data_IF_096058028224
#
_entry.id   IF_096058028224
#
_cell.length_a   1.000
_cell.length_b   1.000
_cell.length_c   1.000
_cell.angle_alpha   90.00
_cell.angle_beta   90.00
_cell.angle_gamma   90.00
#
_symmetry.space_group_name_H-M   'P 1'
#
loop_
_entity.id
_entity.type
_entity.pdbx_description
1 polymer ?
#
# COMPACT_ATOMS: atom_id res chain seq x y z
N UNK A 1 -4.81 -31.30 -18.78
CA UNK A 1 -3.48 -31.64 -18.36
C UNK A 1 -3.69 -29.94 -17.49
N UNK A 2 -3.48 -29.87 -16.16
CA UNK A 2 -4.13 -28.87 -15.09
C UNK A 2 -2.34 -28.35 -14.83
N UNK A 3 -1.97 -27.30 -15.22
CA UNK A 3 -0.50 -27.00 -14.60
C UNK A 3 -0.80 -26.37 -13.41
N UNK A 4 0.11 -27.04 -12.12
CA UNK A 4 0.26 -27.30 -11.27
C UNK A 4 1.83 -26.42 -11.09
N UNK A 5 1.25 -25.18 -11.02
CA UNK A 5 1.80 -23.89 -10.98
C UNK A 5 1.72 -22.68 -10.74
N UNK A 6 0.55 -21.66 -10.85
CA UNK A 6 -0.42 -21.09 -10.40
C UNK A 6 0.25 -20.35 -9.09
N UNK A 7 1.09 -19.23 -9.13
CA UNK A 7 1.33 -18.61 -7.54
C UNK A 7 -0.06 -18.10 -7.01
N UNK A 8 -0.65 -18.77 -5.66
CA UNK A 8 -1.57 -18.06 -5.28
C UNK A 8 -1.74 -16.71 -5.40
N UNK A 9 -2.90 -15.89 -5.86
CA UNK A 9 -2.90 -14.65 -5.78
C UNK A 9 -2.25 -13.63 -4.47
N UNK A 10 -2.88 -14.16 -2.93
CA UNK A 10 -2.23 -13.78 -1.94
C UNK A 10 -0.47 -13.76 -2.21
N UNK A 11 -0.08 -14.44 -2.67
CA UNK A 11 1.83 -14.76 -2.88
C UNK A 11 2.25 -13.49 -3.69
N UNK A 12 1.51 -13.51 -4.91
CA UNK A 12 1.82 -12.45 -5.87
C UNK A 12 1.53 -11.22 -5.03
N UNK A 13 0.87 -10.42 -4.75
CA UNK A 13 0.90 -9.46 -4.08
C UNK A 13 2.03 -9.07 -3.32
N UNK A 14 2.16 -9.63 -2.36
CA UNK A 14 3.12 -9.90 -1.21
C UNK A 14 4.29 -10.03 -2.15
N UNK A 15 5.16 -10.12 -2.62
CA UNK A 15 6.31 -10.59 -4.06
C UNK A 15 6.20 -8.96 -4.40
N UNK A 16 5.00 -9.09 -5.26
CA UNK A 16 4.89 -7.44 -5.48
C UNK A 16 5.00 -5.71 -5.13
N UNK A 17 4.76 -6.37 -3.99
CA UNK A 17 4.72 -5.32 -2.80
C UNK A 17 5.95 -5.13 -2.25
N UNK A 18 7.07 -5.91 -1.78
CA UNK A 18 8.58 -6.17 -1.91
C UNK A 18 9.26 -5.45 -2.14
N UNK A 19 9.05 -6.18 -4.00
CA UNK A 19 9.97 -6.03 -4.58
C UNK A 19 10.04 -4.37 -4.90
N UNK A 20 8.80 -3.83 -5.34
CA UNK A 20 8.30 -2.38 -5.34
C UNK A 20 8.99 -1.52 -4.12
N UNK A 21 8.65 -1.38 -3.07
CA UNK A 21 8.90 -1.26 -1.69
C UNK A 21 10.43 -1.36 -1.60
N UNK A 22 10.99 -2.63 -2.29
CA UNK A 22 12.68 -2.26 -2.16
C UNK A 22 13.46 -1.51 -3.14
N UNK A 23 12.42 -1.53 -4.40
CA UNK A 23 13.17 -0.52 -5.25
C UNK A 23 12.88 1.26 -5.14
N UNK A 24 12.03 1.08 -4.51
CA UNK A 24 11.58 2.57 -3.71
C UNK A 24 12.96 2.64 -2.80
N UNK A 25 13.35 2.43 -1.85
CA UNK A 25 14.19 2.32 -0.82
C UNK A 25 15.62 2.15 -1.32
N UNK A 26 15.87 2.19 -2.74
CA UNK A 26 17.04 2.07 -3.10
C UNK A 26 17.79 3.21 -3.00
N UNK A 27 18.99 3.68 -2.75
CA UNK A 27 19.53 4.62 -3.16
C UNK A 27 19.96 5.54 -4.36
N UNK A 28 20.01 4.09 -5.53
CA UNK A 28 20.51 4.36 -6.44
C UNK A 28 18.73 4.72 -7.53
N UNK A 29 17.89 4.91 -6.91
CA UNK A 29 16.55 5.25 -7.60
C UNK A 29 16.43 6.58 -7.66
N UNK A 30 15.70 6.60 -9.16
CA UNK A 30 15.93 8.15 -10.05
C UNK A 30 15.19 8.61 -8.95
N UNK A 31 16.43 10.29 -8.62
CA UNK A 31 15.16 11.68 -7.47
C UNK A 31 14.22 11.85 -8.42
N UNK A 32 14.58 11.86 -9.74
CA UNK A 32 13.75 12.92 -10.61
C UNK A 32 11.98 11.38 -10.62
N UNK A 33 12.22 10.56 -10.86
CA UNK A 33 10.96 9.28 -10.85
C UNK A 33 10.36 9.69 -9.30
N UNK A 34 11.34 9.81 -8.53
CA UNK A 34 10.81 9.81 -7.20
C UNK A 34 10.03 11.04 -6.46
N UNK A 35 10.39 12.26 -6.89
CA UNK A 35 9.57 12.99 -7.20
C UNK A 35 7.76 13.11 -7.81
N UNK A 36 8.40 12.46 -8.93
CA UNK A 36 7.22 13.03 -9.90
C UNK A 36 6.14 11.74 -9.14
N UNK A 37 6.71 10.24 -8.87
CA UNK A 37 5.89 9.68 -7.47
C UNK A 37 5.51 10.21 -6.11
N UNK A 38 5.99 10.94 -5.73
CA UNK A 38 5.38 11.76 -4.47
C UNK A 38 4.54 12.49 -4.85
N UNK A 39 4.50 13.27 -5.83
CA UNK A 39 3.59 14.21 -6.33
C UNK A 39 2.46 13.97 -7.23
N UNK A 40 2.35 12.47 -7.21
CA UNK A 40 1.58 12.07 -8.14
C UNK A 40 -0.01 11.80 -7.93
N UNK A 41 -1.08 12.24 -8.15
CA UNK A 41 -2.23 11.64 -8.21
C UNK A 41 -2.61 10.61 -8.96
N UNK A 42 -2.80 9.96 -8.13
CA UNK A 42 -3.74 8.24 -8.41
C UNK A 42 -4.25 8.05 -9.74
N UNK A 43 -5.44 9.10 -9.47
CA UNK A 43 -6.68 9.18 -10.39
C UNK A 43 -6.16 9.89 -11.82
N UNK A 44 -5.52 10.75 -11.51
CA UNK A 44 -4.95 11.43 -13.26
C UNK A 44 -4.02 11.90 -13.01
N UNK A 45 -2.69 11.08 -13.02
CA UNK A 45 -1.17 10.93 -12.73
C UNK A 45 -0.55 11.15 -14.32
N UNK A 46 0.53 12.10 -13.73
CA UNK A 46 1.13 12.91 -15.13
C UNK A 46 1.86 11.75 -15.80
N UNK A 47 1.94 12.42 -17.23
CA UNK A 47 2.72 10.85 -17.82
C UNK A 47 4.18 10.76 -17.21
N UNK A 48 4.90 11.70 -16.89
CA UNK A 48 6.41 11.39 -15.97
C UNK A 48 5.67 10.51 -14.85
N UNK A 49 5.38 10.78 -13.92
CA UNK A 49 4.65 9.59 -12.54
C UNK A 49 4.19 8.24 -13.22
N UNK A 50 3.23 8.20 -14.14
CA UNK A 50 2.90 7.17 -14.90
C UNK A 50 4.17 6.08 -15.33
N UNK A 51 4.63 7.18 -16.53
CA UNK A 51 6.15 5.82 -16.59
C UNK A 51 6.66 5.83 -15.54
N UNK A 52 7.07 6.70 -14.54
CA UNK A 52 7.99 6.01 -13.46
C UNK A 52 7.42 4.62 -12.75
N UNK A 53 5.98 4.94 -12.25
CA UNK A 53 5.41 3.76 -11.80
C UNK A 53 4.85 2.31 -12.74
N UNK A 54 4.85 2.95 -14.19
CA UNK A 54 4.88 1.14 -15.45
C UNK A 54 6.48 0.59 -14.78
N UNK A 55 7.59 1.27 -14.97
CA UNK A 55 8.69 0.66 -14.69
C UNK A 55 8.55 -0.03 -13.12
N UNK A 56 8.06 0.51 -12.40
CA UNK A 56 8.15 -0.22 -11.04
C UNK A 56 7.28 -1.64 -11.13
N UNK A 57 5.97 -1.17 -11.78
CA UNK A 57 5.43 -2.64 -12.23
C UNK A 57 6.67 -3.60 -12.78
N UNK A 58 6.97 -2.96 -14.10
CA UNK A 58 7.33 -4.06 -14.85
C UNK A 58 8.28 -4.72 -14.30
N UNK A 59 9.32 -3.81 -12.77
CA UNK A 59 10.92 -4.31 -12.20
C UNK A 59 10.22 -5.20 -11.40
N UNK A 60 8.61 -5.34 -11.10
CA UNK A 60 8.53 -6.30 -10.17
C UNK A 60 7.74 -7.53 -10.55
N UNK A 61 7.51 -7.54 -11.83
CA UNK A 61 6.74 -8.78 -12.46
C UNK A 61 5.37 -8.49 -12.35
N UNK A 62 4.82 -7.20 -12.11
CA UNK A 62 3.22 -6.79 -11.18
C UNK A 62 2.34 -6.71 -13.24
N UNK A 63 1.25 -7.49 -12.70
CA UNK A 63 0.30 -7.68 -13.86
C UNK A 63 -1.05 -7.18 -12.70
N UNK A 64 -1.52 -6.04 -12.84
CA UNK A 64 -2.43 -5.33 -12.22
C UNK A 64 -3.58 -6.13 -13.84
N UNK A 65 -4.69 -6.18 -12.93
CA UNK A 65 -6.12 -7.14 -13.47
C UNK A 65 -6.76 -5.86 -14.23
N UNK A 66 -6.59 -5.34 -15.24
CA UNK A 66 -7.09 -4.34 -15.94
C UNK A 66 -7.01 -2.58 -14.97
N UNK A 67 -7.70 -1.47 -16.04
CA UNK A 67 -7.76 -0.39 -14.77
C UNK A 67 -7.78 -0.12 -13.90
N UNK A 68 -8.84 -0.44 -13.25
CA UNK A 68 -9.57 -0.67 -12.09
C UNK A 68 -8.10 -1.22 -11.12
N UNK A 69 -7.71 -2.05 -11.28
CA UNK A 69 -6.82 -2.60 -10.39
C UNK A 69 -5.33 -2.19 -10.38
N UNK A 70 -5.10 -1.66 -11.76
CA UNK A 70 -3.95 -0.55 -11.59
C UNK A 70 -4.18 0.54 -11.14
N UNK A 71 -4.92 1.09 -11.44
CA UNK A 71 -5.39 2.46 -10.26
C UNK A 71 -5.20 2.50 -8.83
N UNK A 72 -5.47 1.26 -7.98
CA UNK A 72 -5.61 0.76 -6.79
C UNK A 72 -3.80 0.66 -6.84
N UNK A 73 -2.78 0.34 -7.99
CA UNK A 73 -1.37 -0.13 -7.41
C UNK A 73 -0.99 0.87 -7.45
N UNK A 74 -1.37 2.55 -8.72
CA UNK A 74 -0.85 3.33 -8.76
C UNK A 74 -0.81 3.87 -7.38
N UNK A 75 -1.88 4.12 -6.69
CA UNK A 75 -2.29 4.65 -5.32
C UNK A 75 -1.31 3.85 -3.97
N UNK A 76 -0.84 2.88 -4.13
CA UNK A 76 -0.07 1.84 -3.31
C UNK A 76 1.75 2.88 -3.50
N UNK A 77 2.13 2.87 -4.97
CA UNK A 77 3.05 3.33 -4.88
C UNK A 77 3.26 4.56 -4.94
N UNK A 78 2.44 5.44 -4.90
CA UNK A 78 1.95 7.02 -4.01
C UNK A 78 2.56 6.68 -2.65
N UNK A 79 1.78 5.90 -2.02
CA UNK A 79 1.89 5.90 -0.55
C UNK A 79 3.63 5.35 -0.14
N UNK A 80 3.88 4.49 -0.86
CA UNK A 80 5.00 3.59 -0.74
C UNK A 80 6.27 4.90 -0.99
N UNK A 81 6.05 5.62 -1.91
CA UNK A 81 7.32 6.74 -2.70
C UNK A 81 6.96 7.99 -1.47
N UNK A 82 5.57 8.28 -0.77
CA UNK A 82 5.56 9.20 -0.08
C UNK A 82 7.09 8.62 1.57
N UNK A 83 6.75 7.27 1.94
CA UNK A 83 7.93 6.72 3.01
C UNK A 83 9.12 6.31 2.45
N UNK A 84 9.51 6.92 1.32
CA UNK A 84 10.67 5.91 0.91
C UNK A 84 10.91 4.23 0.48
N UNK A 85 9.79 3.71 0.33
CA UNK A 85 9.57 2.75 0.41
C UNK A 85 9.58 1.57 1.47
N UNK A 86 9.44 2.36 2.83
CA UNK A 86 9.22 2.59 3.66
C UNK A 86 8.60 0.81 4.21
N UNK A 87 8.77 -0.70 3.67
CA UNK A 87 7.45 -1.71 4.36
C UNK A 87 8.64 -2.92 5.12
N UNK A 88 7.78 -3.27 6.02
CA UNK A 88 8.89 -3.96 7.06
C UNK A 88 7.81 -4.99 6.92
N UNK A 89 7.67 -6.51 6.97
CA UNK A 89 7.09 -7.49 7.30
C UNK A 89 6.82 -8.37 9.11
N UNK A 90 7.49 -7.20 9.56
CA UNK A 90 7.57 -7.60 11.15
C UNK A 90 7.34 -6.24 11.99
N UNK A 91 6.80 -5.23 10.67
CA UNK A 91 6.11 -4.36 11.62
C UNK A 91 4.56 -4.24 11.72
N UNK A 92 4.36 -4.83 12.72
CA UNK A 92 2.16 -5.06 12.28
C UNK A 92 2.01 -3.58 12.16
N UNK A 93 0.79 -3.89 11.27
CA UNK A 93 0.45 -2.29 10.55
C UNK A 93 -0.57 -1.41 12.34
N UNK A 94 -1.17 -2.49 12.26
CA UNK A 94 -1.65 -2.13 13.64
C UNK A 94 -1.20 -1.36 14.68
N UNK A 95 -0.34 -2.40 15.55
CA UNK A 95 -0.11 -2.16 16.81
C UNK A 95 1.53 -0.63 16.45
N UNK A 96 1.95 -0.58 15.08
CA UNK A 96 2.56 0.37 14.70
C UNK A 96 2.13 1.86 14.82
N UNK A 97 0.90 1.71 14.43
CA UNK A 97 -0.47 3.04 14.29
C UNK A 97 -0.83 3.24 15.20
N UNK A 98 -0.82 2.48 16.43
CA UNK A 98 -0.73 2.93 17.99
C UNK A 98 0.41 3.27 18.58
N UNK A 99 1.41 2.73 18.25
CA UNK A 99 2.72 2.71 18.95
C UNK A 99 2.69 4.56 18.65
N UNK A 100 2.73 4.81 17.07
CA UNK A 100 3.36 6.36 16.66
C UNK A 100 2.12 7.32 16.74
N UNK A 101 0.87 6.71 17.71
CA UNK A 101 -0.24 7.65 18.32
C UNK A 101 -0.92 8.21 16.62
N UNK A 102 -1.17 7.10 15.65
CA UNK A 102 -2.33 7.42 15.07
C UNK A 102 -3.35 7.50 15.52
N UNK A 103 -4.45 7.96 15.33
CA UNK A 103 -5.49 8.86 15.57
C UNK A 103 -6.74 7.02 15.69
N UNK A 104 -7.38 6.87 16.27
CA UNK A 104 -8.37 5.69 16.42
C UNK A 104 -9.58 6.22 15.35
N UNK A 105 -9.74 7.59 15.63
CA UNK A 105 -10.83 8.09 14.39
C UNK A 105 -10.86 7.62 12.82
N UNK A 106 -9.24 8.31 12.75
CA UNK A 106 -8.64 8.32 11.27
C UNK A 106 -8.39 6.90 10.80
N UNK A 107 -8.29 5.92 12.05
CA UNK A 107 -7.99 4.55 11.54
C UNK A 107 -9.60 3.89 11.12
N UNK A 108 -10.18 4.10 12.05
CA UNK A 108 -11.80 3.37 11.85
C UNK A 108 -11.99 4.03 10.62
N UNK A 109 -11.96 5.65 10.14
CA UNK A 109 -12.28 5.87 8.92
C UNK A 109 -12.01 4.90 7.48
N UNK A 110 -10.30 4.73 8.19
CA UNK A 110 -9.64 4.39 6.70
C UNK A 110 -9.96 2.69 6.56
N UNK A 111 -10.51 1.96 7.82
CA UNK A 111 -10.93 0.20 7.72
C UNK A 111 -12.66 0.41 7.27
N UNK A 112 -13.09 1.64 7.88
CA UNK A 112 -15.10 1.17 7.84
C UNK A 112 -15.19 1.34 5.45
N UNK A 113 -14.41 2.02 5.23
CA UNK A 113 -14.39 3.38 3.78
C UNK A 113 -14.49 2.72 2.81
N UNK A 114 -15.35 2.99 1.67
CA UNK A 114 -15.51 2.93 0.23
C UNK A 114 -13.96 2.83 -0.34
N UNK A 115 -13.46 2.34 -1.40
CA UNK A 115 -12.22 2.95 -2.49
C UNK A 115 -12.63 3.98 -2.34
N UNK A 116 -13.04 5.18 -2.74
CA UNK A 116 -12.77 6.36 -2.82
C UNK A 116 -12.44 7.18 -1.65
N UNK A 117 -12.71 6.72 -0.52
CA UNK A 117 -12.90 7.50 0.95
C UNK A 117 -10.83 7.06 1.08
N UNK A 118 -10.78 5.50 0.91
CA UNK A 118 -9.66 5.03 0.77
C UNK A 118 -8.55 6.05 -0.16
N UNK A 119 -8.88 6.09 -1.21
CA UNK A 119 -7.77 7.07 -1.65
C UNK A 119 -7.63 8.52 -1.71
N UNK A 120 -8.37 8.75 -0.84
CA UNK A 120 -8.20 10.12 -0.05
C UNK A 120 -7.13 9.96 1.36
N UNK A 121 -7.68 9.09 1.99
CA UNK A 121 -7.12 9.05 3.24
C UNK A 121 -5.76 8.34 3.61
N UNK A 122 -5.39 7.43 2.62
CA UNK A 122 -4.17 6.45 2.39
C UNK A 122 -2.92 7.27 2.39
N UNK A 123 -3.21 8.19 1.72
CA UNK A 123 -2.26 9.16 1.14
C UNK A 123 -1.46 10.15 2.20
N UNK A 124 -2.99 10.46 3.30
CA UNK A 124 -2.64 10.93 4.29
C UNK A 124 -2.09 10.04 5.39
N UNK A 125 -2.52 8.91 5.73
CA UNK A 125 -1.69 8.00 6.52
C UNK A 125 0.14 7.52 6.27
N UNK A 126 0.18 7.56 4.72
CA UNK A 126 1.35 7.78 4.16
C UNK A 126 2.26 8.72 4.67
N UNK A 127 1.82 10.14 4.54
CA UNK A 127 2.45 11.30 5.03
C UNK A 127 2.93 11.35 6.20
N UNK A 128 1.55 10.67 7.39
CA UNK A 128 2.17 10.94 8.75
C UNK A 128 2.88 9.46 9.03
N UNK A 129 2.95 8.71 8.57
CA UNK A 129 4.44 7.63 8.52
C UNK A 129 5.91 8.15 8.09
N UNK A 130 5.15 8.62 6.78
CA UNK A 130 6.87 9.51 6.57
C UNK A 130 7.41 10.18 7.04
N UNK A 131 6.42 11.05 7.83
CA UNK A 131 7.10 12.32 9.25
C UNK A 131 7.39 11.45 10.07
N UNK A 132 7.01 10.51 10.52
CA UNK A 132 7.23 10.00 11.87
C UNK A 132 8.47 8.93 11.57
N UNK A 133 9.14 9.12 10.05
CA UNK A 133 10.38 8.04 9.51
C UNK A 133 9.60 6.45 10.01
N UNK A 134 8.13 6.06 10.30
CA UNK A 134 7.95 4.90 10.72
C UNK A 134 7.57 3.81 9.20
N UNK A 135 7.99 2.20 9.58
CA UNK A 135 8.12 1.98 8.61
C UNK A 135 6.77 0.78 8.95
N UNK A 136 5.76 0.20 8.27
CA UNK A 136 4.99 -0.95 8.48
C UNK A 136 5.22 -2.13 7.34
N UNK A 137 4.29 -3.51 7.95
CA UNK A 137 3.37 -3.97 7.02
C UNK A 137 2.47 -3.38 6.42
N UNK A 138 2.76 -2.92 4.90
CA UNK A 138 1.88 -2.24 4.01
C UNK A 138 1.15 -3.06 3.35
N UNK A 139 1.45 -4.74 3.58
CA UNK A 139 0.40 -5.74 2.90
C UNK A 139 -0.94 -5.74 3.40
N UNK A 140 -1.66 -5.10 4.85
CA UNK A 140 -3.17 -5.11 4.91
C UNK A 140 -3.79 -3.84 3.87
N UNK A 141 -2.64 -3.30 4.25
CA UNK A 141 -3.61 -1.92 3.26
C UNK A 141 -3.29 -2.07 2.22
N UNK A 142 -2.80 -2.67 1.36
CA UNK A 142 -2.48 -3.12 -0.25
C UNK A 142 -3.82 -4.11 -0.49
N UNK A 143 -4.00 -4.66 0.51
CA UNK A 143 -5.36 -5.49 0.49
C UNK A 143 -6.59 -5.15 0.57
N UNK A 144 -6.50 -3.82 1.64
CA UNK A 144 -7.63 -2.94 1.74
C UNK A 144 -7.94 -2.49 0.35
N UNK A 145 -6.97 -1.63 -0.04
CA UNK A 145 -6.94 -0.84 -1.57
C UNK A 145 -7.55 -1.48 -2.40
N UNK A 146 -6.94 -2.56 -2.31
CA UNK A 146 -6.90 -3.35 -3.99
C UNK A 146 -8.72 -4.14 -3.94
N UNK A 147 -9.00 -4.47 -2.99
CA UNK A 147 -10.06 -5.69 -2.96
C UNK A 147 -11.14 -5.10 -2.26
N UNK A 148 -11.54 -4.03 -1.60
CA UNK A 148 -12.77 -3.02 -1.69
C UNK A 148 -13.53 -2.54 -2.55
N UNK A 149 -14.88 -3.29 -2.86
CA UNK A 149 -15.86 -3.15 -3.55
C UNK A 149 -15.83 -4.61 -5.00
N UNK A 150 -14.64 -5.12 -4.59
CA UNK A 150 -14.50 -6.20 -5.66
C UNK A 150 -14.41 -7.36 -4.76
N UNK A 151 -14.00 -8.06 -3.86
CA UNK A 151 -13.79 -9.22 -2.88
C UNK A 151 -13.67 -8.50 -1.41
N UNK A 152 -15.17 -8.29 -1.01
CA UNK A 152 -15.02 -7.77 0.39
C UNK A 152 -14.37 -8.36 1.67
N UNK A 153 -14.77 -9.56 1.36
CA UNK A 153 -14.05 -10.90 2.04
C UNK A 153 -12.77 -10.94 2.46
N UNK A 154 -12.22 -10.38 0.96
CA UNK A 154 -10.24 -10.54 1.47
C UNK A 154 -9.98 -8.84 2.41
N UNK A 155 -10.37 -7.80 1.58
CA UNK A 155 -10.77 -6.77 2.46
C UNK A 155 -10.66 -7.12 3.69
N UNK A 156 -11.81 -7.29 4.39
CA UNK A 156 -12.66 -7.50 6.01
C UNK A 156 -11.24 -8.57 6.36
N UNK A 157 -10.85 -9.80 6.08
CA UNK A 157 -9.57 -9.83 6.44
C UNK A 157 -8.63 -8.99 6.70
N UNK A 158 -8.31 -8.51 6.04
CA UNK A 158 -7.03 -7.66 6.04
C UNK A 158 -7.81 -6.55 7.45
N UNK A 159 -8.90 -5.47 7.10
CA UNK A 159 -9.62 -4.93 7.78
C UNK A 159 -9.36 -5.32 9.40
N UNK A 160 -9.93 -6.19 9.85
CA UNK A 160 -9.69 -7.11 10.67
C UNK A 160 -8.93 -7.33 11.65
N UNK A 161 -7.60 -7.93 11.01
CA UNK A 161 -6.49 -7.99 11.16
C UNK A 161 -5.81 -6.45 11.71
N UNK A 162 -5.64 -5.34 11.19
CA UNK A 162 -5.71 -3.69 11.71
C UNK A 162 -6.10 -3.12 12.79
N UNK A 163 -7.41 -3.92 12.77
CA UNK A 163 -8.52 -3.07 13.78
C UNK A 163 -7.73 -4.13 15.17
N UNK A 164 -7.62 -5.64 14.92
CA UNK A 164 -7.30 -6.56 16.76
C UNK A 164 -6.00 -5.99 17.00
N UNK A 165 -5.07 -5.88 15.67
CA UNK A 165 -3.88 -5.16 16.21
C UNK A 165 -3.48 -3.95 16.71
N UNK A 166 -4.37 -2.73 16.32
CA UNK A 166 -4.50 -1.63 16.69
C UNK A 166 -4.99 -1.84 18.56
N UNK A 167 -6.49 -2.09 18.75
CA UNK A 167 -6.72 -2.67 19.88
C UNK A 167 -6.32 -2.87 21.02
N UNK A 168 -5.42 -4.36 20.43
CA UNK A 168 -4.20 -4.61 21.71
C UNK A 168 -2.85 -4.06 22.16
N UNK A 169 -2.75 -3.10 21.64
CA UNK A 169 -1.61 -2.28 21.13
C UNK A 169 -2.05 -1.19 22.13
N UNK A 170 -3.67 -0.67 22.05
CA UNK A 170 -3.63 0.05 23.10
C UNK A 170 -4.59 0.10 24.27
N UNK A 171 -5.39 -1.20 24.21
CA UNK A 171 -5.49 -1.97 25.92
C UNK A 171 -4.18 -1.78 26.65
N UNK A 172 -3.17 -1.97 26.87
CA UNK A 172 -1.67 -2.00 27.27
C UNK A 172 -1.49 -0.86 27.21
#
# INVERSE_FOLDING_TARGET
MTNHNEIPIWKQEAGWLAKIASRLANDGFSMGDYAALRRMNPQIPSSHAEIAAERLLASAGAEPTGEADRKRWLLIIHCLALTRGQHSHRASTGSVLAQVQYSEERINRLLSSDFEVIADVLPRLARFLGAKGAAIDWLPLVRIARWTGRAESRADQSRNRVAREYARATAN
#
